data_IF_977022959404
#
_entry.id   IF_977022959404
#
_cell.length_a   1.000
_cell.length_b   1.000
_cell.length_c   1.000
_cell.angle_alpha   90.00
_cell.angle_beta   90.00
_cell.angle_gamma   90.00
#
_symmetry.space_group_name_H-M   'P 1'
#
loop_
_entity.id
_entity.type
_entity.pdbx_description
1 polymer ?
#
# COMPACT_ATOMS: atom_id res chain seq x y z
N UNK A 1 20.17 13.35 10.51
CA UNK A 1 19.10 12.64 10.07
C UNK A 1 17.96 13.73 9.20
N UNK A 2 17.63 13.50 7.95
CA UNK A 2 16.68 14.51 7.58
C UNK A 2 15.01 13.67 7.27
N UNK A 3 14.01 14.89 7.47
CA UNK A 3 12.93 14.07 7.41
C UNK A 3 11.99 15.07 6.35
N UNK A 4 11.66 15.08 5.33
CA UNK A 4 10.75 15.90 3.66
C UNK A 4 9.82 15.63 3.39
N UNK A 5 9.02 15.95 2.75
CA UNK A 5 7.75 15.80 2.51
C UNK A 5 7.40 16.00 0.54
N UNK A 6 7.62 14.94 -0.37
CA UNK A 6 7.42 15.08 -1.58
C UNK A 6 5.74 14.99 -2.11
N UNK A 7 5.15 15.32 -2.76
CA UNK A 7 3.89 15.23 -3.61
C UNK A 7 4.22 13.88 -4.65
N UNK A 8 4.30 12.92 -4.55
CA UNK A 8 4.09 11.70 -5.42
C UNK A 8 2.92 11.18 -4.95
N UNK A 9 2.47 10.11 -6.48
CA UNK A 9 1.38 8.87 -6.43
C UNK A 9 1.77 7.74 -5.92
N UNK A 10 2.99 7.38 -5.85
CA UNK A 10 3.68 5.96 -5.03
C UNK A 10 4.89 6.43 -5.03
N UNK A 11 5.50 5.85 -4.19
CA UNK A 11 6.78 5.53 -3.90
C UNK A 11 8.48 5.93 -4.81
N UNK A 12 7.69 4.97 -6.06
CA UNK A 12 8.62 5.31 -7.17
C UNK A 12 8.98 6.21 -8.19
N UNK A 13 7.83 7.20 -8.14
CA UNK A 13 7.70 8.20 -8.47
C UNK A 13 8.51 9.38 -7.81
N UNK A 14 9.07 9.13 -6.30
CA UNK A 14 9.98 10.07 -5.77
C UNK A 14 11.46 10.38 -6.61
N UNK A 15 11.80 9.70 -7.01
CA UNK A 15 13.10 9.78 -7.42
C UNK A 15 13.04 10.54 -8.81
N UNK A 16 11.81 10.02 -9.43
CA UNK A 16 12.13 10.86 -11.05
C UNK A 16 11.75 12.38 -10.77
N UNK A 17 10.92 12.53 -9.69
CA UNK A 17 10.60 13.73 -9.48
C UNK A 17 11.46 14.13 -8.66
N UNK A 18 12.64 14.01 -8.01
CA UNK A 18 13.97 14.64 -7.82
C UNK A 18 14.90 14.44 -8.61
N UNK A 19 14.78 14.13 -9.92
CA UNK A 19 15.71 14.17 -10.59
C UNK A 19 14.89 15.48 -11.69
N UNK A 20 13.49 15.91 -11.84
CA UNK A 20 12.59 16.59 -12.74
C UNK A 20 13.25 17.84 -11.40
N UNK A 21 13.27 17.72 -10.54
CA UNK A 21 13.62 18.68 -9.83
C UNK A 21 15.08 19.24 -9.99
N UNK A 22 15.77 18.77 -10.69
CA UNK A 22 17.45 19.41 -10.79
C UNK A 22 18.14 18.68 -9.74
N UNK A 23 18.08 17.50 -8.98
CA UNK A 23 18.89 17.17 -7.91
C UNK A 23 19.83 16.06 -8.80
N UNK A 24 21.18 16.08 -8.34
CA UNK A 24 22.06 15.25 -9.18
C UNK A 24 22.07 14.00 -8.72
N UNK A 25 21.52 12.53 -9.64
CA UNK A 25 21.36 11.39 -9.37
C UNK A 25 22.41 10.82 -8.56
N UNK A 26 23.48 11.17 -8.51
CA UNK A 26 24.54 10.66 -7.55
C UNK A 26 24.08 11.10 -6.17
N UNK A 27 23.41 12.17 -5.79
CA UNK A 27 23.20 13.09 -4.28
C UNK A 27 21.99 12.52 -3.86
N UNK A 28 21.11 11.86 -4.56
CA UNK A 28 19.86 10.89 -4.57
C UNK A 28 20.34 9.67 -4.08
N UNK A 29 21.16 9.12 -4.80
CA UNK A 29 21.60 8.05 -4.15
C UNK A 29 22.41 7.49 -2.79
N UNK A 30 23.18 8.79 -3.11
CA UNK A 30 24.23 8.67 -1.50
C UNK A 30 23.28 9.32 -0.45
N UNK A 31 21.98 10.05 -0.38
CA UNK A 31 21.52 10.73 0.38
C UNK A 31 20.04 10.27 0.85
N UNK A 32 19.51 9.70 -0.15
CA UNK A 32 18.00 9.34 0.55
C UNK A 32 18.37 7.78 0.81
N UNK A 33 17.61 7.70 2.01
CA UNK A 33 17.93 6.18 2.39
C UNK A 33 16.58 5.66 2.26
N UNK A 34 14.97 6.13 2.85
CA UNK A 34 13.76 5.39 2.64
C UNK A 34 13.04 6.40 1.82
N UNK A 35 12.01 5.49 0.77
CA UNK A 35 11.16 6.69 0.34
C UNK A 35 9.69 5.89 1.02
N UNK A 36 8.65 6.55 1.73
CA UNK A 36 7.56 5.83 2.08
C UNK A 36 6.51 7.17 1.62
N UNK A 37 5.31 6.01 0.29
CA UNK A 37 4.32 6.65 0.18
C UNK A 37 2.58 5.88 0.69
N UNK A 38 1.98 7.27 0.86
CA UNK A 38 1.08 6.52 1.53
C UNK A 38 -0.40 7.40 1.27
N UNK A 39 -0.92 6.46 1.82
CA UNK A 39 -2.66 7.08 1.36
C UNK A 39 -3.75 6.51 2.82
N UNK A 40 -4.63 7.54 3.35
CA UNK A 40 -5.08 7.64 4.05
C UNK A 40 -6.40 6.42 3.82
N UNK A 41 -7.31 5.59 4.25
CA UNK A 41 -8.20 5.06 4.22
C UNK A 41 -9.30 4.97 5.65
N UNK A 42 -10.30 5.18 4.89
CA UNK A 42 -11.44 5.13 6.58
C UNK A 42 -11.52 3.53 7.14
N UNK A 43 -11.50 3.91 9.05
CA UNK A 43 -11.65 2.45 9.29
C UNK A 43 -13.14 1.93 9.44
N UNK A 44 -13.40 0.36 9.41
CA UNK A 44 -14.54 0.04 9.92
C UNK A 44 -14.73 -0.03 11.39
N UNK A 45 -16.35 0.91 11.61
CA UNK A 45 -16.52 1.40 12.77
C UNK A 45 -16.20 -0.38 13.61
N UNK A 46 -16.13 -0.32 15.15
CA UNK A 46 -16.39 -1.41 15.49
C UNK A 46 -17.09 -1.51 16.63
N UNK A 47 -18.28 -0.77 16.59
CA UNK A 47 -19.44 -1.05 17.08
C UNK A 47 -20.41 -1.60 16.34
N UNK A 48 -20.51 -1.83 14.87
CA UNK A 48 -21.47 -1.98 13.51
C UNK A 48 -20.50 -2.89 12.62
N UNK A 49 -19.20 -3.21 13.13
CA UNK A 49 -18.32 -4.25 11.70
C UNK A 49 -19.52 -5.65 11.88
N UNK A 50 -19.63 -5.92 10.93
CA UNK A 50 -20.44 -7.42 10.45
C UNK A 50 -19.68 -7.92 9.47
N UNK A 51 -19.86 -9.26 8.58
CA UNK A 51 -18.83 -10.32 7.69
C UNK A 51 -19.84 -9.43 6.52
N UNK A 52 -19.32 -9.43 5.48
CA UNK A 52 -19.21 -8.67 4.18
C UNK A 52 -19.19 -10.49 3.33
N UNK A 53 -20.47 -10.17 2.17
CA UNK A 53 -20.35 -10.78 1.41
C UNK A 53 -20.03 -9.99 0.35
N UNK A 54 -18.98 -10.32 -0.58
CA UNK A 54 -18.33 -10.09 -1.78
C UNK A 54 -18.55 -10.16 -2.96
N UNK A 55 -18.86 -10.44 -4.18
CA UNK A 55 -18.70 -11.36 -5.00
C UNK A 55 -17.96 -11.48 -5.54
N UNK A 56 -17.92 -12.94 -6.14
CA UNK A 56 -17.12 -14.04 -6.53
C UNK A 56 -15.71 -13.44 -7.45
N UNK A 57 -16.25 -12.52 -8.38
CA UNK A 57 -15.23 -11.64 -9.21
C UNK A 57 -14.46 -10.73 -8.59
N UNK A 58 -14.53 -10.28 -7.17
CA UNK A 58 -14.08 -9.44 -6.43
C UNK A 58 -13.04 -10.23 -5.71
N UNK A 59 -13.85 -11.30 -5.71
CA UNK A 59 -12.54 -12.58 -4.28
C UNK A 59 -11.77 -13.21 -5.22
N UNK A 60 -11.91 -13.10 -6.54
CA UNK A 60 -10.39 -13.69 -7.81
C UNK A 60 -9.54 -12.65 -8.02
N UNK A 61 -9.82 -11.60 -7.95
CA UNK A 61 -9.12 -10.36 -8.41
C UNK A 61 -8.14 -10.22 -6.87
N UNK A 62 -8.67 -10.25 -5.41
CA UNK A 62 -7.94 -9.54 -4.28
C UNK A 62 -7.01 -11.37 -4.48
N UNK A 63 -7.43 -12.42 -5.12
CA UNK A 63 -6.59 -13.69 -4.49
C UNK A 63 -5.58 -13.60 -6.03
N UNK A 64 -5.45 -12.72 -7.19
CA UNK A 64 -4.51 -12.59 -7.19
C UNK A 64 -3.32 -11.57 -6.85
N UNK A 65 -3.47 -10.52 -6.30
CA UNK A 65 -3.09 -9.44 -5.56
C UNK A 65 -2.42 -10.39 -4.63
N UNK A 66 -3.03 -11.38 -3.93
CA UNK A 66 -2.54 -11.87 -2.54
C UNK A 66 -1.21 -12.97 -3.40
N UNK A 67 -1.21 -13.62 -4.42
CA UNK A 67 -0.22 -14.39 -4.87
C UNK A 67 1.05 -13.80 -4.76
N UNK A 68 0.96 -12.20 -5.30
CA UNK A 68 2.02 -11.74 -5.45
C UNK A 68 2.81 -11.19 -4.00
N UNK A 69 2.41 -10.88 -2.88
CA UNK A 69 2.73 -10.94 -1.52
C UNK A 69 3.34 -11.60 -0.75
N UNK A 70 4.74 -11.65 -0.75
CA UNK A 70 5.79 -12.80 -0.26
C UNK A 70 5.23 -13.29 1.19
N UNK A 71 4.68 -14.53 1.50
CA UNK A 71 4.68 -15.20 2.76
C UNK A 71 5.16 -14.22 4.06
N UNK A 72 6.12 -13.87 4.53
CA UNK A 72 6.56 -13.47 5.34
C UNK A 72 6.06 -11.94 5.88
N UNK A 73 5.60 -11.36 4.39
CA UNK A 73 4.59 -9.93 4.67
C UNK A 73 2.91 -10.20 5.07
N UNK A 74 2.87 -11.49 5.19
CA UNK A 74 1.50 -11.94 6.01
C UNK A 74 1.40 -11.80 7.02
N UNK A 75 0.57 -10.98 7.90
CA UNK A 75 0.45 -11.14 9.20
C UNK A 75 -0.29 -12.65 9.59
N UNK A 76 0.10 -13.33 10.89
CA UNK A 76 -0.13 -14.21 11.13
C UNK A 76 -1.86 -14.12 11.40
N UNK A 77 -2.64 -13.30 11.97
CA UNK A 77 -3.77 -13.08 12.30
C UNK A 77 -4.78 -12.82 10.75
N UNK A 78 -3.73 -12.89 9.56
CA UNK A 78 -4.57 -13.08 8.37
C UNK A 78 -5.08 -14.29 7.69
N UNK A 79 -6.07 -14.62 7.79
CA UNK A 79 -6.43 -15.64 6.55
C UNK A 79 -6.74 -15.33 5.65
N UNK A 80 -5.65 -15.99 4.42
CA UNK A 80 -5.72 -15.65 2.78
C UNK A 80 -6.41 -17.39 1.81
N UNK A 81 -6.77 -18.03 3.25
CA UNK A 81 -7.77 -18.94 2.68
C UNK A 81 -9.23 -18.68 2.12
N UNK A 82 -10.03 -19.48 1.01
CA UNK A 82 -11.46 -19.25 0.33
C UNK A 82 -11.86 -20.24 1.76
N UNK A 83 -13.23 -19.63 1.84
CA UNK A 83 -13.67 -18.15 1.10
C UNK A 83 -12.90 -17.07 2.05
N UNK A 84 -12.47 -16.13 1.10
CA UNK A 84 -11.93 -14.74 1.88
C UNK A 84 -12.67 -14.73 2.92
N UNK A 85 -12.58 -13.56 3.98
CA UNK A 85 -13.77 -13.16 4.87
C UNK A 85 -13.33 -11.65 5.11
N UNK A 86 -14.14 -11.15 4.12
CA UNK A 86 -14.20 -9.43 4.24
C UNK A 86 -15.15 -8.77 5.32
N UNK A 87 -15.23 -7.85 5.64
CA UNK A 87 -16.16 -6.96 6.42
C UNK A 87 -16.64 -5.59 6.32
N UNK A 88 -17.42 -4.91 7.06
CA UNK A 88 -18.06 -3.89 6.52
C UNK A 88 -18.57 -3.58 7.72
N UNK A 89 -18.99 -2.06 7.69
CA UNK A 89 -19.98 -1.63 8.69
C UNK A 89 -21.04 -1.26 8.42
N UNK A 90 -22.20 -1.69 8.95
CA UNK A 90 -23.91 -1.44 8.79
C UNK A 90 -24.18 -0.24 9.10
N UNK A 91 -23.90 0.43 9.82
CA UNK A 91 -23.96 1.85 10.00
C UNK A 91 -24.73 1.87 11.53
N UNK A 92 -24.23 2.95 12.60
CA UNK A 92 -24.70 2.96 13.78
C UNK A 92 -24.85 4.25 14.45
N UNK A 93 -25.86 5.11 15.11
CA UNK A 93 -25.50 6.11 15.76
C UNK A 93 -23.94 6.81 16.17
N UNK A 94 -23.07 5.76 16.88
CA UNK A 94 -21.85 5.69 16.91
C UNK A 94 -20.79 6.44 15.73
N UNK A 95 -21.16 6.23 14.73
CA UNK A 95 -20.96 6.63 13.78
C UNK A 95 -21.61 7.37 12.31
N UNK A 96 -22.40 7.97 13.11
CA UNK A 96 -23.56 8.82 11.89
C UNK A 96 -23.72 7.80 10.98
N UNK A 97 -24.13 6.74 10.78
CA UNK A 97 -24.31 5.96 10.00
C UNK A 97 -23.22 5.43 9.26
N UNK A 98 -22.48 6.02 8.81
CA UNK A 98 -21.70 5.64 7.83
C UNK A 98 -20.68 4.71 7.26
N UNK A 99 -20.65 3.78 9.07
CA UNK A 99 -20.24 2.49 8.98
C UNK A 99 -18.56 2.65 8.93
N UNK A 100 -17.77 3.94 9.17
CA UNK A 100 -16.63 3.80 9.25
C UNK A 100 -16.53 4.56 10.38
N UNK A 101 -15.75 4.59 11.16
CA UNK A 101 -15.12 5.66 12.43
C UNK A 101 -13.18 5.61 12.32
N UNK A 102 -12.69 7.08 12.08
CA UNK A 102 -11.48 7.19 11.92
C UNK A 102 -10.65 6.76 10.64
N UNK A 103 -9.73 7.17 10.56
CA UNK A 103 -8.75 6.70 9.36
C UNK A 103 -7.58 6.22 9.94
N UNK A 104 -6.82 4.85 8.50
CA UNK A 104 -5.65 4.43 9.04
C UNK A 104 -4.95 5.07 7.49
N UNK A 105 -3.54 4.36 7.66
CA UNK A 105 -2.47 4.28 7.01
C UNK A 105 -2.37 3.36 5.77
N UNK A 106 -2.76 3.26 4.39
CA UNK A 106 -2.21 2.18 3.58
C UNK A 106 -0.41 2.75 3.17
N UNK A 107 0.40 2.00 3.28
CA UNK A 107 1.82 2.96 2.96
C UNK A 107 1.90 1.28 2.27
N UNK A 108 3.43 2.02 1.27
CA UNK A 108 4.31 1.44 0.61
C UNK A 108 5.60 2.41 1.06
N UNK A 109 6.85 0.74 0.71
CA UNK A 109 8.16 1.74 1.45
C UNK A 109 9.22 0.90 0.66
N UNK A 110 9.75 2.21 -0.08
CA UNK A 110 10.68 1.84 -1.36
C UNK A 110 12.11 2.18 -0.43
N UNK A 111 13.00 0.96 0.04
CA UNK A 111 14.06 0.94 0.96
C UNK A 111 15.44 1.43 -0.30
N UNK A 112 16.32 2.09 0.12
CA UNK A 112 17.30 2.44 -1.29
C UNK A 112 18.70 1.76 -0.83
N UNK A 113 18.74 0.39 -1.32
CA UNK A 113 19.43 -0.43 -1.54
C UNK A 113 20.47 -0.30 -2.24
N UNK A 114 21.89 -1.16 -2.01
CA UNK A 114 23.05 -0.87 -3.31
C UNK A 114 22.32 -1.04 -4.42
N UNK A 115 21.20 -1.71 -4.92
CA UNK A 115 20.93 -2.25 -6.35
C UNK A 115 19.86 -1.26 -6.95
N UNK A 116 19.76 -0.19 -5.98
CA UNK A 116 18.61 0.28 -6.45
C UNK A 116 19.50 2.02 -6.52
N UNK A 117 20.53 2.01 -5.66
CA UNK A 117 21.63 3.68 -5.71
C UNK A 117 22.22 3.47 -6.96
N UNK A 118 22.55 2.02 -7.89
CA UNK A 118 23.39 1.54 -9.05
C UNK A 118 22.18 2.21 -10.36
N UNK A 119 20.62 1.56 -10.18
CA UNK A 119 19.86 2.25 -10.89
C UNK A 119 19.49 3.90 -10.68
N UNK A 120 19.73 4.44 -9.40
CA UNK A 120 19.24 5.90 -9.67
C UNK A 120 20.95 6.46 -10.68
N UNK A 121 21.74 6.03 -10.09
CA UNK A 121 22.64 7.01 -10.77
C UNK A 121 22.84 6.20 -12.18
N UNK A 122 22.10 5.23 -13.10
CA UNK A 122 22.71 4.84 -14.17
C UNK A 122 20.98 5.10 -15.18
N UNK A 123 20.51 6.32 -14.09
CA UNK A 123 19.26 7.19 -14.71
C UNK A 123 17.96 6.71 -14.43
N UNK A 124 17.79 6.32 -13.67
CA UNK A 124 16.34 6.06 -12.79
C UNK A 124 15.18 5.30 -13.36
N UNK A 125 15.35 4.28 -14.29
CA UNK A 125 14.27 3.73 -15.26
C UNK A 125 13.36 3.04 -14.15
N UNK A 126 11.96 3.91 -14.14
CA UNK A 126 11.06 3.32 -13.53
C UNK A 126 10.37 2.33 -13.64
N UNK A 127 10.87 0.96 -14.82
CA UNK A 127 10.81 -0.47 -14.79
C UNK A 127 11.69 -1.04 -13.56
N UNK A 128 12.98 -0.48 -14.02
CA UNK A 128 13.71 -1.53 -13.19
C UNK A 128 13.64 -0.84 -11.60
N UNK A 129 13.02 0.18 -11.34
CA UNK A 129 12.98 0.62 -9.69
C UNK A 129 11.80 -0.31 -9.07
N UNK A 130 10.96 -0.55 -10.16
CA UNK A 130 9.37 -1.41 -9.87
C UNK A 130 10.08 -2.49 -9.73
N UNK A 131 10.59 -3.00 -10.58
CA UNK A 131 11.24 -4.55 -10.36
C UNK A 131 12.02 -4.84 -9.29
N UNK A 132 12.95 -4.07 -8.99
CA UNK A 132 13.78 -4.10 -7.54
C UNK A 132 12.99 -3.65 -5.84
N UNK A 133 11.97 -2.98 -6.52
CA UNK A 133 10.76 -2.87 -5.45
C UNK A 133 10.38 -4.54 -5.09
N UNK A 134 9.68 -5.04 -6.44
CA UNK A 134 9.39 -6.72 -6.03
C UNK A 134 10.25 -7.61 -5.71
N UNK A 135 11.66 -7.33 -5.79
CA UNK A 135 12.65 -8.07 -5.21
C UNK A 135 13.05 -7.91 -3.35
N UNK A 136 12.33 -6.49 -3.15
CA UNK A 136 13.00 -6.03 -1.85
C UNK A 136 11.35 -7.06 -1.23
N UNK A 137 10.63 -7.71 -2.01
CA UNK A 137 9.48 -8.03 -0.83
C UNK A 137 8.52 -7.00 0.01
N UNK A 138 8.57 -5.83 -0.52
CA UNK A 138 7.77 -4.39 -0.01
C UNK A 138 6.58 -4.86 -0.60
N UNK A 139 5.63 -4.52 0.50
CA UNK A 139 4.17 -4.40 -0.28
C UNK A 139 4.33 -2.97 -0.93
N UNK A 140 2.81 -3.15 -2.05
CA UNK A 140 2.29 -2.03 -2.77
C UNK A 140 1.57 -1.51 -1.47
N UNK A 141 0.24 -0.16 -1.61
CA UNK A 141 0.02 0.23 -1.21
C UNK A 141 -1.56 -0.56 -0.89
N UNK A 142 -1.90 -0.69 -2.19
CA UNK A 142 -3.40 -1.94 -2.58
C UNK A 142 -2.95 -3.41 -1.70
N UNK A 143 -2.03 -4.19 -1.92
CA UNK A 143 -1.35 -5.27 -1.23
C UNK A 143 -1.66 -5.26 0.56
N UNK A 144 -0.87 -4.17 1.35
CA UNK A 144 -0.92 -3.69 2.46
C UNK A 144 -2.27 -3.03 2.57
N UNK A 145 -3.28 -2.43 2.35
CA UNK A 145 -4.73 -2.39 2.14
C UNK A 145 -5.44 -3.41 1.91
N UNK A 146 -5.40 -4.38 0.94
CA UNK A 146 -5.96 -5.81 0.97
C UNK A 146 -5.56 -6.76 2.46
N UNK A 147 -4.39 -6.84 3.01
CA UNK A 147 -3.87 -7.41 3.97
C UNK A 147 -4.74 -6.72 5.51
N UNK A 148 -5.07 -5.73 5.21
CA UNK A 148 -5.91 -4.61 6.39
C UNK A 148 -7.18 -4.68 6.01
N UNK A 149 -8.19 -5.27 4.82
CA UNK A 149 -9.36 -5.32 4.73
C UNK A 149 -9.45 -6.87 5.35
N UNK A 150 -8.60 -8.18 5.30
CA UNK A 150 -9.13 -9.14 5.59
C UNK A 150 -8.73 -8.95 6.93
N UNK A 151 -8.30 -8.69 8.02
CA UNK A 151 -8.22 -8.29 9.31
C UNK A 151 -9.24 -7.30 9.65
N UNK A 152 -10.63 -6.81 8.46
CA UNK A 152 -11.34 -6.28 9.10
C UNK A 152 -10.87 -4.97 9.32
N UNK A 153 -9.67 -4.13 9.34
CA UNK A 153 -9.45 -2.59 10.16
C UNK A 153 -10.25 -1.79 8.68
N UNK A 154 -10.32 -1.69 7.66
CA UNK A 154 -10.52 -1.66 6.42
C UNK A 154 -11.80 -2.46 5.75
N UNK A 155 -12.44 -1.68 4.78
CA UNK A 155 -13.38 -2.41 3.73
C UNK A 155 -12.40 -2.79 2.05
N UNK A 156 -12.38 -3.93 1.50
CA UNK A 156 -12.10 -3.58 0.15
C UNK A 156 -12.48 -2.61 -1.07
N UNK A 157 -13.85 -2.11 -0.40
CA UNK A 157 -14.26 -1.22 -1.44
C UNK A 157 -13.49 0.02 -1.28
N UNK A 158 -13.43 0.48 0.09
CA UNK A 158 -12.29 1.16 0.35
C UNK A 158 -10.86 1.08 -0.25
N UNK A 159 -10.52 0.32 0.12
CA UNK A 159 -8.84 0.06 -0.43
C UNK A 159 -8.92 0.35 -2.17
N UNK A 160 -10.10 -0.50 -2.17
CA UNK A 160 -10.05 -0.05 -4.09
C UNK A 160 -10.22 1.11 -4.45
N UNK A 161 -11.03 1.70 -3.93
CA UNK A 161 -11.57 3.41 -3.81
C UNK A 161 -10.06 3.86 -4.15
N UNK A 162 -9.48 3.83 -2.86
CA UNK A 162 -8.17 4.96 -2.68
C UNK A 162 -7.09 4.55 -3.69
N UNK A 163 -6.62 3.11 -4.04
CA UNK A 163 -5.51 2.80 -4.71
C UNK A 163 -6.41 2.86 -6.19
N UNK A 164 -7.05 2.87 -6.97
CA UNK A 164 -7.72 3.24 -8.31
C UNK A 164 -6.53 4.27 -8.86
N UNK A 165 -5.76 4.53 -9.70
CA UNK A 165 -4.95 5.30 -10.58
C UNK A 165 -5.87 5.27 -12.03
#
# INVERSE_FOLDING_TARGET
IVLSTLHTNDAFGAIPRLIDMKIEPFLISSSLNVVVAQRLVRKICPFCQQKAVVPKGLEEEVMIDLQKIPKISIPQDVSIERPLKFYRGKGCARCENTGYKGRMAIAEVLDINDSLERIIVEGSNQDKIKEEFKKQGMLSMKEDGILKALQGSTTIEEVLNVTRE
#
